data_IF_957654729580
#
_entry.id   IF_957654729580
#
_cell.length_a   1.000
_cell.length_b   1.000
_cell.length_c   1.000
_cell.angle_alpha   90.00
_cell.angle_beta   90.00
_cell.angle_gamma   90.00
#
_symmetry.space_group_name_H-M   'P 1'
#
loop_
_entity.id
_entity.type
_entity.pdbx_description
1 polymer ?
#
# COMPACT_ATOMS: atom_id res chain seq x y z
N UNK A 1 22.98 -18.13 48.97
CA UNK A 1 22.13 -17.37 48.63
C UNK A 1 22.17 -16.99 47.14
N UNK A 2 20.30 -17.98 47.15
CA UNK A 2 19.89 -18.54 45.83
C UNK A 2 18.98 -16.97 45.64
N UNK A 3 19.25 -16.16 44.55
CA UNK A 3 18.26 -15.02 44.36
C UNK A 3 17.58 -15.80 43.24
N UNK A 4 15.91 -15.92 43.81
CA UNK A 4 15.27 -17.10 43.11
C UNK A 4 14.99 -15.61 42.38
N UNK A 5 14.34 -15.21 41.19
CA UNK A 5 14.04 -14.58 40.21
C UNK A 5 12.06 -14.61 40.65
N UNK A 6 11.63 -13.59 40.74
CA UNK A 6 10.28 -13.70 41.17
C UNK A 6 9.17 -13.74 40.01
N UNK A 7 8.32 -14.52 39.39
CA UNK A 7 7.31 -15.02 38.64
C UNK A 7 6.72 -13.62 38.20
N UNK A 8 6.98 -13.13 37.08
CA UNK A 8 6.47 -12.29 36.37
C UNK A 8 4.80 -12.01 36.39
N UNK A 9 4.29 -11.30 36.63
CA UNK A 9 2.61 -10.86 37.69
C UNK A 9 1.94 -11.92 36.26
N UNK A 10 1.18 -12.10 36.39
CA UNK A 10 -0.07 -12.76 35.57
C UNK A 10 -1.06 -11.29 34.80
N UNK A 11 -0.56 -11.77 33.77
CA UNK A 11 -1.49 -10.75 32.90
C UNK A 11 -2.83 -11.18 32.78
N UNK A 12 -3.66 -10.23 33.84
CA UNK A 12 -4.78 -10.89 33.65
C UNK A 12 -5.56 -11.17 32.31
N UNK A 13 -6.22 -11.84 32.20
CA UNK A 13 -6.83 -12.64 31.10
C UNK A 13 -7.82 -11.69 30.88
N UNK A 14 -8.32 -10.82 30.12
CA UNK A 14 -9.38 -10.13 29.52
C UNK A 14 -10.67 -11.41 28.95
N UNK A 15 -11.27 -11.29 29.32
CA UNK A 15 -12.89 -12.23 28.69
C UNK A 15 -12.60 -11.56 27.30
N UNK A 16 -12.89 -13.08 26.87
CA UNK A 16 -13.02 -13.48 24.73
C UNK A 16 -14.50 -12.09 24.82
N UNK A 17 -13.93 -11.46 23.57
CA UNK A 17 -14.86 -10.67 22.99
C UNK A 17 -15.71 -11.65 22.10
N UNK A 18 -16.88 -10.63 22.24
CA UNK A 18 -17.99 -11.38 21.18
C UNK A 18 -17.95 -10.57 19.36
N UNK A 19 -17.87 -11.95 18.88
CA UNK A 19 -17.65 -10.63 17.06
C UNK A 19 -19.35 -10.13 16.70
N UNK A 20 -19.45 -9.07 15.98
CA UNK A 20 -20.41 -8.32 15.42
C UNK A 20 -21.35 -10.09 14.84
N UNK A 21 -22.76 -9.36 14.94
CA UNK A 21 -23.93 -9.97 14.44
C UNK A 21 -23.70 -11.05 13.53
N UNK A 22 -24.73 -12.08 13.40
CA UNK A 22 -24.80 -12.78 11.76
C UNK A 22 -25.38 -12.06 10.60
N UNK A 23 -25.11 -12.13 10.06
CA UNK A 23 -26.20 -11.93 8.50
C UNK A 23 -26.46 -13.28 8.43
N UNK A 24 -27.50 -14.78 8.42
CA UNK A 24 -27.86 -15.36 8.03
C UNK A 24 -28.03 -15.24 6.92
N UNK A 25 -28.32 -16.58 6.23
CA UNK A 25 -28.84 -16.33 4.45
C UNK A 25 -30.10 -16.56 4.53
N UNK A 26 -31.57 -16.51 3.89
CA UNK A 26 -33.07 -16.22 4.47
C UNK A 26 -33.13 -17.56 3.78
N UNK A 27 -32.21 -18.25 2.68
CA UNK A 27 -32.95 -19.80 2.50
C UNK A 27 -32.06 -21.19 2.79
N UNK A 28 -30.69 -20.50 3.06
CA UNK A 28 -30.39 -21.76 3.59
C UNK A 28 -29.78 -21.82 5.40
N UNK A 29 -29.98 -20.48 5.89
CA UNK A 29 -29.60 -20.02 7.29
C UNK A 29 -27.56 -20.17 7.45
N UNK A 30 -27.16 -20.47 6.31
CA UNK A 30 -25.51 -19.95 6.16
C UNK A 30 -25.46 -18.43 6.35
N UNK A 31 -24.26 -18.41 7.06
CA UNK A 31 -23.41 -16.90 6.68
C UNK A 31 -23.02 -16.37 5.67
N UNK A 32 -23.83 -14.97 5.31
CA UNK A 32 -23.79 -14.39 3.83
C UNK A 32 -22.30 -13.63 3.95
N UNK A 33 -21.36 -13.40 3.37
CA UNK A 33 -20.13 -12.68 2.52
C UNK A 33 -20.01 -11.93 1.73
N UNK A 34 -19.63 -10.47 2.01
CA UNK A 34 -19.22 -9.86 1.12
C UNK A 34 -18.43 -10.08 -0.51
N UNK A 35 -19.53 -10.18 -1.72
CA UNK A 35 -18.64 -11.22 -2.57
C UNK A 35 -18.72 -9.75 -3.81
N UNK A 36 -16.55 -9.39 -4.14
CA UNK A 36 -16.27 -8.84 -4.42
C UNK A 36 -16.87 -8.69 -6.74
N UNK A 37 -17.34 -9.90 -6.95
CA UNK A 37 -17.96 -9.70 -8.20
C UNK A 37 -19.07 -9.64 -8.75
N UNK A 38 -19.90 -10.00 -7.54
CA UNK A 38 -21.08 -9.48 -7.55
C UNK A 38 -21.50 -7.95 -6.92
N UNK A 39 -20.74 -7.29 -6.17
CA UNK A 39 -20.80 -6.17 -5.36
C UNK A 39 -21.89 -6.34 -4.31
N UNK A 40 -22.05 -7.40 -3.83
CA UNK A 40 -23.35 -7.49 -3.14
C UNK A 40 -23.00 -9.05 -2.05
N UNK A 41 -24.50 -8.86 -0.85
CA UNK A 41 -23.93 -9.92 0.14
C UNK A 41 -24.57 -10.93 -0.52
N UNK A 42 -23.76 -12.39 -1.03
CA UNK A 42 -23.87 -13.26 -1.05
C UNK A 42 -23.65 -14.40 -0.21
N UNK A 43 -24.52 -15.79 -0.31
CA UNK A 43 -23.81 -16.98 1.00
C UNK A 43 -23.16 -17.57 0.13
N UNK A 44 -21.57 -18.19 0.36
CA UNK A 44 -20.91 -18.77 -0.30
C UNK A 44 -21.37 -20.37 -0.52
N UNK A 45 -22.65 -20.94 0.04
CA UNK A 45 -22.96 -22.07 0.01
C UNK A 45 -24.05 -22.60 -1.14
N UNK A 46 -25.14 -21.43 -0.89
CA UNK A 46 -26.22 -21.94 -1.87
C UNK A 46 -26.06 -20.34 -2.77
N UNK A 47 -25.38 -19.45 -3.34
CA UNK A 47 -25.36 -18.85 -3.60
C UNK A 47 -26.58 -17.56 -4.04
N UNK A 48 -27.42 -17.77 -2.75
CA UNK A 48 -28.35 -16.45 -2.91
C UNK A 48 -27.84 -15.40 -2.16
N UNK A 49 -27.90 -14.21 -3.28
CA UNK A 49 -27.67 -12.56 -2.94
C UNK A 49 -28.39 -12.08 -2.34
N UNK A 50 -28.12 -11.38 -1.08
CA UNK A 50 -29.49 -11.02 0.04
C UNK A 50 -29.76 -9.24 -0.19
N UNK A 51 -30.90 -8.81 -0.27
CA UNK A 51 -30.91 -7.62 -0.31
C UNK A 51 -30.54 -7.07 1.15
N UNK A 52 -29.25 -6.06 0.41
CA UNK A 52 -28.34 -5.22 1.45
C UNK A 52 -28.29 -3.94 0.93
N UNK A 53 -28.71 -2.78 1.70
CA UNK A 53 -28.34 -1.38 0.78
C UNK A 53 -27.26 -0.63 1.35
N UNK A 54 -26.18 -0.69 0.54
CA UNK A 54 -24.74 0.17 1.76
C UNK A 54 -25.21 1.52 1.90
N UNK A 55 -24.75 1.82 3.17
CA UNK A 55 -24.59 2.97 3.35
C UNK A 55 -24.52 3.95 2.45
N UNK A 56 -25.29 5.24 2.34
CA UNK A 56 -25.32 6.32 1.91
C UNK A 56 -24.02 7.48 2.05
N UNK A 57 -23.00 7.65 0.75
CA UNK A 57 -22.31 7.99 0.87
C UNK A 57 -22.37 9.51 1.35
N UNK A 58 -23.55 9.83 1.38
CA UNK A 58 -23.94 11.48 1.25
C UNK A 58 -25.23 11.94 2.50
N UNK A 59 -25.45 10.80 3.13
CA UNK A 59 -26.08 10.60 4.59
C UNK A 59 -25.40 11.13 5.65
N UNK A 60 -25.85 12.89 5.81
CA UNK A 60 -25.54 13.59 6.58
C UNK A 60 -26.77 13.65 7.64
N UNK A 61 -27.01 12.49 8.36
CA UNK A 61 -28.61 12.42 9.19
C UNK A 61 -28.46 11.87 11.18
N UNK A 62 -27.09 12.71 11.30
CA UNK A 62 -26.53 12.56 12.61
C UNK A 62 -26.52 11.03 13.41
N UNK A 63 -26.58 10.20 12.04
CA UNK A 63 -26.05 8.56 13.18
C UNK A 63 -24.81 8.53 12.80
N UNK A 64 -23.95 8.12 14.00
CA UNK A 64 -22.43 7.82 13.76
C UNK A 64 -21.67 7.23 12.83
N UNK A 65 -22.64 7.01 11.74
CA UNK A 65 -22.12 6.24 10.74
C UNK A 65 -22.90 7.21 8.89
N UNK A 66 -22.39 8.28 9.74
CA UNK A 66 -22.48 9.51 8.28
C UNK A 66 -21.43 9.88 7.33
N UNK A 67 -21.66 9.47 6.02
CA UNK A 67 -20.63 10.07 5.39
C UNK A 67 -19.43 9.83 5.20
N UNK A 68 -18.35 9.81 4.51
CA UNK A 68 -16.96 9.82 4.49
C UNK A 68 -16.35 11.26 4.55
N UNK A 69 -16.10 11.75 6.02
CA UNK A 69 -15.69 12.88 6.58
C UNK A 69 -14.34 12.47 6.93
N UNK A 70 -13.76 14.28 6.78
CA UNK A 70 -12.26 14.55 6.84
C UNK A 70 -12.32 14.78 8.11
N UNK A 71 -10.99 14.42 9.19
CA UNK A 71 -10.92 14.64 10.34
C UNK A 71 -9.84 15.65 10.05
N UNK A 72 -10.06 16.90 11.19
CA UNK A 72 -8.78 17.44 11.54
C UNK A 72 -7.46 16.79 12.20
N UNK A 73 -6.60 17.01 11.95
CA UNK A 73 -5.04 16.24 12.27
C UNK A 73 -5.00 17.09 13.63
N UNK A 74 -4.83 18.09 13.93
CA UNK A 74 -3.92 19.14 14.47
C UNK A 74 -4.98 18.31 16.08
N UNK A 75 -5.94 18.66 16.32
CA UNK A 75 -7.77 18.39 16.28
C UNK A 75 -7.32 16.20 17.31
N UNK A 76 -7.24 15.68 16.24
CA UNK A 76 -6.62 14.19 16.49
C UNK A 76 -5.61 14.10 17.35
N UNK A 77 -4.50 14.75 16.99
CA UNK A 77 -3.38 14.35 17.41
C UNK A 77 -2.93 15.20 18.90
N UNK A 78 -3.79 15.61 19.20
CA UNK A 78 -3.88 16.52 20.57
C UNK A 78 -5.05 15.46 21.66
N UNK A 79 -5.55 15.10 21.53
CA UNK A 79 -6.48 14.01 21.91
C UNK A 79 -5.42 12.65 22.02
N UNK A 80 -5.70 12.62 24.06
CA UNK A 80 -4.94 11.17 24.26
C UNK A 80 -4.81 10.40 24.10
N UNK A 81 -6.11 9.98 23.59
CA UNK A 81 -6.74 8.62 22.95
C UNK A 81 -6.08 8.50 22.19
N UNK A 82 -5.95 8.86 21.13
CA UNK A 82 -4.94 8.65 19.91
C UNK A 82 -3.33 9.01 20.10
N UNK A 83 -2.53 9.08 21.46
CA UNK A 83 -1.52 9.00 21.72
C UNK A 83 -1.00 7.60 22.47
N UNK A 84 -2.55 6.67 22.27
CA UNK A 84 -2.15 5.41 22.64
C UNK A 84 -1.80 4.69 21.71
N UNK A 85 -0.34 4.61 21.49
CA UNK A 85 0.42 3.62 20.60
C UNK A 85 -0.50 2.02 20.28
N UNK A 86 0.10 1.51 19.30
CA UNK A 86 -0.66 0.16 18.70
C UNK A 86 0.28 -0.92 20.03
N UNK A 87 -0.51 -1.80 20.56
CA UNK A 87 -0.49 -3.01 21.53
C UNK A 87 -0.31 -4.34 20.49
N UNK A 88 0.86 -4.86 21.04
CA UNK A 88 0.86 -6.40 20.60
C UNK A 88 -0.55 -7.62 21.53
N UNK A 89 -1.31 -6.91 22.03
CA UNK A 89 -1.88 -7.98 22.51
C UNK A 89 -3.18 -8.97 21.40
N UNK A 90 -2.81 -10.32 22.10
CA UNK A 90 -3.67 -11.46 21.44
C UNK A 90 -4.75 -11.13 21.45
N UNK A 91 -5.27 -11.29 21.29
CA UNK A 91 -7.40 -11.23 21.49
C UNK A 91 -8.08 -12.43 21.15
N UNK A 92 -8.75 -12.91 22.40
CA UNK A 92 -9.42 -13.98 21.67
C UNK A 92 -10.78 -13.72 21.21
N UNK A 93 -11.49 -14.22 20.45
CA UNK A 93 -12.68 -14.00 19.57
C UNK A 93 -13.80 -15.14 19.92
N UNK A 94 -14.47 -15.22 20.66
CA UNK A 94 -15.43 -15.76 20.57
C UNK A 94 -16.26 -15.88 19.27
N UNK A 95 -16.44 -17.10 18.90
CA UNK A 95 -17.12 -17.27 16.93
C UNK A 95 -18.26 -17.40 17.60
N UNK A 96 -19.67 -16.84 16.76
CA UNK A 96 -21.02 -16.35 16.89
C UNK A 96 -21.02 -17.74 16.61
N UNK A 97 -21.08 -18.42 15.57
CA UNK A 97 -21.12 -19.89 14.79
C UNK A 97 -21.27 -20.81 15.68
N UNK A 98 -20.05 -21.37 15.88
CA UNK A 98 -19.57 -22.50 16.31
C UNK A 98 -19.10 -22.53 17.99
N UNK A 99 -19.22 -21.15 18.33
CA UNK A 99 -18.70 -20.73 20.07
C UNK A 99 -17.02 -21.07 20.14
N UNK A 100 -16.59 -21.73 19.63
CA UNK A 100 -14.73 -21.94 19.78
C UNK A 100 -14.48 -20.60 19.49
N UNK A 101 -13.45 -20.22 20.58
CA UNK A 101 -12.34 -18.82 20.68
C UNK A 101 -11.23 -19.10 19.98
N UNK A 102 -11.60 -18.19 18.71
CA UNK A 102 -10.09 -18.04 18.26
C UNK A 102 -9.11 -17.06 18.32
N UNK A 103 -7.51 -17.16 18.51
CA UNK A 103 -6.90 -16.11 18.76
C UNK A 103 -6.55 -14.77 17.85
N UNK A 104 -6.65 -14.02 17.69
CA UNK A 104 -6.59 -13.03 16.59
C UNK A 104 -5.25 -11.98 17.03
N UNK A 105 -4.17 -12.86 16.12
CA UNK A 105 -2.63 -12.49 16.12
C UNK A 105 -2.32 -11.10 15.31
N UNK A 106 -1.27 -10.35 15.56
CA UNK A 106 -0.79 -9.67 15.03
C UNK A 106 -1.68 -8.49 14.19
N UNK A 107 -2.27 -8.09 15.12
CA UNK A 107 -3.55 -7.13 15.11
C UNK A 107 -4.26 -7.26 14.12
N UNK A 108 -4.93 -8.77 13.66
CA UNK A 108 -6.00 -8.70 12.68
C UNK A 108 -7.42 -8.35 13.70
N UNK A 109 -8.20 -7.74 12.77
CA UNK A 109 -9.77 -7.33 13.71
C UNK A 109 -10.68 -7.88 12.65
N UNK A 110 -10.85 -8.40 11.63
CA UNK A 110 -11.82 -10.01 11.08
C UNK A 110 -10.87 -11.07 10.62
N UNK A 111 -11.25 -12.10 10.62
CA UNK A 111 -11.02 -13.25 10.05
C UNK A 111 -12.12 -14.42 9.71
N UNK A 112 -11.83 -15.27 9.35
CA UNK A 112 -12.69 -16.42 9.32
C UNK A 112 -12.05 -17.12 10.24
N UNK A 113 -13.20 -17.60 11.43
CA UNK A 113 -13.23 -18.38 12.27
C UNK A 113 -12.14 -19.81 12.29
N UNK A 114 -11.39 -20.18 12.75
CA UNK A 114 -9.86 -21.31 12.44
C UNK A 114 -10.57 -22.77 12.78
N UNK A 115 -11.75 -22.49 13.25
CA UNK A 115 -12.75 -23.97 13.32
C UNK A 115 -14.01 -24.12 12.35
N UNK A 116 -14.40 -23.19 11.84
CA UNK A 116 -15.64 -23.60 10.97
C UNK A 116 -16.06 -22.50 10.07
N UNK A 117 -15.12 -21.75 9.88
CA UNK A 117 -15.19 -20.58 8.67
C UNK A 117 -15.92 -19.58 8.46
N UNK A 118 -16.74 -19.74 9.56
CA UNK A 118 -17.37 -18.15 9.49
C UNK A 118 -16.77 -17.16 10.07
N UNK A 119 -17.23 -15.99 9.15
CA UNK A 119 -16.72 -14.39 9.65
C UNK A 119 -17.04 -14.48 10.84
N UNK A 120 -15.77 -13.47 11.80
CA UNK A 120 -15.47 -13.34 13.02
C UNK A 120 -14.66 -11.98 12.93
N UNK A 121 -15.94 -10.94 13.60
CA UNK A 121 -15.42 -9.79 13.44
C UNK A 121 -15.24 -9.23 14.71
N UNK A 122 -14.06 -8.57 14.91
CA UNK A 122 -14.22 -8.19 16.66
C UNK A 122 -15.06 -6.33 16.78
N UNK A 123 -15.72 -6.01 17.67
CA UNK A 123 -16.34 -5.10 18.01
C UNK A 123 -15.36 -4.13 18.09
N UNK A 124 -15.60 -2.73 17.57
CA UNK A 124 -14.84 -1.50 17.85
C UNK A 124 -14.83 -1.33 19.09
N UNK A 125 -16.28 -0.97 19.59
CA UNK A 125 -15.84 -0.85 21.39
C UNK A 125 -15.11 -1.49 21.68
N UNK A 126 -14.58 -2.86 21.54
CA UNK A 126 -13.76 -4.36 22.15
C UNK A 126 -12.25 -3.71 21.89
N UNK A 127 -11.96 -3.20 20.56
CA UNK A 127 -10.86 -2.85 20.13
C UNK A 127 -9.60 -1.77 20.59
N UNK A 128 -10.14 -0.97 21.85
CA UNK A 128 -9.59 0.20 22.26
C UNK A 128 -8.93 1.35 21.49
N UNK A 129 -9.38 0.93 19.89
CA UNK A 129 -8.72 1.71 18.92
C UNK A 129 -9.21 2.98 19.18
N UNK A 130 -8.65 3.97 19.23
CA UNK A 130 -8.74 5.56 19.33
C UNK A 130 -9.26 5.97 18.05
N UNK A 131 -9.49 5.38 16.78
CA UNK A 131 -9.53 5.90 15.65
C UNK A 131 -10.66 4.34 14.41
N UNK A 132 -11.61 4.40 14.10
CA UNK A 132 -12.36 3.72 13.73
C UNK A 132 -11.79 3.42 12.13
N UNK A 133 -11.92 3.29 11.24
CA UNK A 133 -11.81 3.53 10.02
C UNK A 133 -13.07 3.65 9.29
N UNK A 134 -13.56 4.97 8.76
CA UNK A 134 -14.52 5.63 8.32
C UNK A 134 -14.84 5.54 7.09
N UNK A 135 -14.13 4.36 6.36
CA UNK A 135 -14.44 4.66 5.17
C UNK A 135 -13.62 3.12 5.03
N UNK A 136 -14.08 2.70 3.43
CA UNK A 136 -13.43 1.46 3.09
C UNK A 136 -14.03 1.41 1.65
N UNK A 137 -12.75 1.24 1.15
CA UNK A 137 -12.89 0.54 -0.97
C UNK A 137 -13.23 -0.58 -0.71
N UNK A 138 -14.59 -1.07 -1.45
CA UNK A 138 -15.05 -2.10 -1.41
C UNK A 138 -14.28 -3.29 -2.69
N UNK A 139 -13.91 -4.52 -2.06
CA UNK A 139 -13.34 -5.35 -3.11
C UNK A 139 -13.95 -5.65 -4.00
N UNK A 140 -13.26 -4.99 -5.16
CA UNK A 140 -13.77 -5.33 -7.11
C UNK A 140 -13.22 -6.39 -7.72
N UNK A 141 -12.00 -6.88 -7.26
CA UNK A 141 -11.90 -8.37 -7.90
C UNK A 141 -11.78 -9.50 -7.46
N UNK A 142 -12.59 -10.55 -8.05
CA UNK A 142 -12.75 -11.88 -7.44
C UNK A 142 -11.01 -12.60 -7.27
N UNK A 143 -11.06 -13.74 -6.35
CA UNK A 143 -10.09 -14.34 -6.26
C UNK A 143 -9.71 -14.97 -7.49
N UNK A 144 -10.90 -15.68 -8.38
CA UNK A 144 -10.51 -16.18 -9.58
C UNK A 144 -10.10 -15.30 -10.67
N UNK A 145 -10.42 -14.01 -11.21
CA UNK A 145 -10.27 -12.77 -11.27
C UNK A 145 -8.62 -12.74 -11.25
N UNK A 146 -8.24 -12.22 -10.18
CA UNK A 146 -7.09 -12.11 -9.27
C UNK A 146 -5.67 -13.36 -9.49
N UNK A 147 -5.91 -14.46 -8.91
CA UNK A 147 -5.38 -15.92 -9.25
C UNK A 147 -5.09 -16.04 -10.74
N UNK A 148 -5.70 -15.47 -11.85
CA UNK A 148 -5.66 -15.65 -13.33
C UNK A 148 -4.33 -14.36 -13.71
N UNK A 149 -4.84 -13.19 -12.98
CA UNK A 149 -3.65 -11.91 -12.96
C UNK A 149 -2.22 -12.40 -12.36
N UNK A 150 -2.13 -12.96 -11.33
CA UNK A 150 -1.11 -13.33 -11.25
C UNK A 150 -0.41 -14.29 -11.76
N UNK A 151 -1.00 -16.27 -12.34
CA UNK A 151 -0.46 -16.41 -13.17
C UNK A 151 -0.12 -15.73 -14.64
N UNK A 152 -0.38 -15.13 -15.10
CA UNK A 152 -0.27 -14.39 -15.65
C UNK A 152 1.14 -13.55 -15.45
N UNK A 153 0.61 -13.20 -14.86
CA UNK A 153 2.60 -11.86 -14.38
C UNK A 153 3.41 -12.82 -14.18
N UNK A 154 3.63 -13.89 -13.34
CA UNK A 154 4.46 -15.12 -13.46
C UNK A 154 5.20 -15.28 -15.16
N UNK A 155 4.08 -15.75 -15.68
CA UNK A 155 4.48 -16.03 -16.95
C UNK A 155 5.46 -15.18 -17.39
N UNK A 156 5.17 -14.18 -17.59
CA UNK A 156 5.99 -12.84 -18.29
C UNK A 156 6.94 -12.60 -17.54
N UNK A 157 7.12 -13.09 -16.82
CA UNK A 157 9.49 -13.48 -15.87
C UNK A 157 10.17 -13.69 -16.35
N UNK A 158 10.72 -13.72 -17.80
CA UNK A 158 11.88 -14.26 -18.67
C UNK A 158 12.94 -14.47 -17.53
N UNK A 159 13.43 -14.01 -17.01
CA UNK A 159 14.66 -14.51 -15.59
C UNK A 159 14.18 -15.01 -14.24
N UNK A 160 12.73 -15.58 -14.03
CA UNK A 160 12.14 -16.08 -13.36
C UNK A 160 13.08 -17.11 -13.35
N UNK A 161 13.05 -18.81 -12.48
CA UNK A 161 13.27 -19.83 -12.38
C UNK A 161 12.23 -20.85 -13.24
N UNK A 162 12.07 -21.36 -13.90
CA UNK A 162 11.33 -22.26 -14.95
C UNK A 162 10.61 -23.02 -13.82
N UNK A 163 11.07 -24.25 -12.57
CA UNK A 163 9.83 -23.82 -11.18
C UNK A 163 9.10 -23.53 -10.83
N UNK A 164 9.52 -21.37 -10.67
CA UNK A 164 8.61 -21.00 -10.16
C UNK A 164 7.18 -20.47 -10.91
N UNK A 165 7.66 -20.75 -12.66
CA UNK A 165 6.23 -20.71 -13.34
C UNK A 165 5.65 -21.42 -13.56
N UNK A 166 5.75 -22.55 -13.05
CA UNK A 166 5.07 -23.67 -13.21
C UNK A 166 4.15 -23.94 -11.54
N UNK A 167 4.97 -23.64 -10.15
CA UNK A 167 3.87 -23.67 -9.39
C UNK A 167 3.13 -23.01 -9.42
N UNK A 168 2.09 -23.86 -8.97
CA UNK A 168 1.03 -23.53 -8.63
C UNK A 168 0.62 -22.18 -7.30
N UNK A 169 1.30 -21.21 -7.13
CA UNK A 169 1.26 -20.34 -6.06
C UNK A 169 -0.02 -19.55 -5.87
N UNK A 170 -1.32 -19.70 -6.28
CA UNK A 170 -2.51 -19.41 -6.73
C UNK A 170 -3.39 -19.80 -4.78
N UNK A 171 -2.70 -21.01 -4.57
CA UNK A 171 -3.71 -21.63 -3.44
C UNK A 171 -3.02 -20.76 -2.30
N UNK A 172 -1.77 -19.68 -2.46
CA UNK A 172 -1.17 -18.59 -1.07
C UNK A 172 -2.46 -17.79 -1.41
N UNK A 173 -2.90 -17.10 -2.34
CA UNK A 173 -3.65 -15.80 -2.44
C UNK A 173 -4.34 -15.69 -1.48
N UNK A 174 -4.52 -15.00 -0.93
CA UNK A 174 -4.74 -14.00 0.82
C UNK A 174 -5.84 -12.46 0.19
N UNK A 175 -6.71 -12.43 0.28
CA UNK A 175 -7.66 -11.08 0.25
C UNK A 175 -7.38 -10.21 1.55
N UNK A 176 -6.86 -9.36 1.68
CA UNK A 176 -6.95 -8.86 2.94
C UNK A 176 -7.25 -7.03 3.11
N UNK A 177 -7.92 -6.45 3.55
CA UNK A 177 -8.47 -4.89 3.73
C UNK A 177 -7.08 -4.81 4.91
N UNK A 178 -5.99 -3.71 4.43
CA UNK A 178 -4.92 -3.27 4.85
C UNK A 178 -5.54 -1.52 5.14
N UNK A 179 -5.38 -1.73 6.56
CA UNK A 179 -5.08 -0.01 6.62
C UNK A 179 -4.28 1.04 6.25
N UNK A 180 -4.96 2.02 5.97
CA UNK A 180 -4.38 3.32 5.40
C UNK A 180 -5.18 4.87 5.89
N UNK A 181 -4.02 5.53 6.09
CA UNK A 181 -4.32 7.08 6.12
C UNK A 181 -4.11 7.89 5.18
N UNK A 182 -4.89 8.58 4.69
CA UNK A 182 -5.03 9.39 3.74
C UNK A 182 -5.23 10.79 4.28
N UNK A 183 -4.04 11.83 3.50
CA UNK A 183 -3.54 13.09 4.17
C UNK A 183 -4.28 14.27 3.29
N UNK A 184 -4.55 15.19 3.74
CA UNK A 184 -4.78 16.17 3.06
C UNK A 184 -4.13 17.56 3.81
N UNK A 185 -3.92 18.51 2.93
CA UNK A 185 -3.05 19.51 3.26
C UNK A 185 -2.60 20.42 1.78
N UNK A 186 -3.63 21.51 2.17
CA UNK A 186 -2.71 22.89 1.29
C UNK A 186 -1.61 23.48 2.06
N UNK A 187 -0.32 23.40 0.72
CA UNK A 187 0.79 23.79 0.61
C UNK A 187 0.90 25.00 0.35
N UNK A 188 1.69 25.64 0.40
CA UNK A 188 2.30 27.18 -0.15
C UNK A 188 3.85 27.03 0.07
N UNK A 189 4.54 26.80 -0.77
CA UNK A 189 5.93 27.01 -1.04
C UNK A 189 6.46 28.26 -2.00
N UNK A 190 7.75 28.33 -1.30
CA UNK A 190 8.72 29.76 -1.62
C UNK A 190 10.14 28.79 -2.07
N UNK A 191 10.63 29.05 -3.09
CA UNK A 191 11.55 28.04 -3.37
C UNK A 191 12.54 29.57 -4.57
N UNK A 192 14.24 28.96 -4.17
CA UNK A 192 15.11 29.99 -4.74
C UNK A 192 16.14 28.23 -5.32
N UNK A 193 16.98 28.49 -6.38
CA UNK A 193 17.50 27.87 -7.03
C UNK A 193 18.45 28.86 -7.76
N UNK A 194 19.35 27.88 -8.12
CA UNK A 194 20.53 28.19 -9.36
C UNK A 194 20.22 27.19 -10.47
N UNK A 195 19.40 28.19 -11.68
CA UNK A 195 18.96 28.17 -13.07
C UNK A 195 19.82 27.45 -14.01
N UNK A 196 20.04 25.95 -14.35
CA UNK A 196 21.26 26.53 -15.77
C UNK A 196 20.85 26.39 -16.58
N UNK A 197 21.80 26.76 -17.36
CA UNK A 197 21.23 27.06 -19.21
C UNK A 197 22.87 26.45 -19.78
N UNK A 198 22.65 25.48 -20.45
CA UNK A 198 23.26 24.54 -21.64
C UNK A 198 23.60 25.85 -22.38
N UNK A 199 25.18 26.18 -22.37
CA UNK A 199 25.82 26.31 -23.95
C UNK A 199 26.67 25.80 -24.23
N UNK A 200 27.06 25.85 -25.54
CA UNK A 200 28.47 25.00 -26.46
C UNK A 200 29.64 26.32 -26.83
N UNK A 201 30.39 26.17 -26.15
CA UNK A 201 31.37 26.56 -27.35
C UNK A 201 32.85 25.52 -27.57
N UNK A 202 33.51 25.94 -28.64
CA UNK A 202 34.43 25.31 -29.81
C UNK A 202 35.51 25.46 -29.12
N UNK A 203 36.52 24.56 -28.82
CA UNK A 203 37.49 24.62 -28.22
C UNK A 203 38.56 23.70 -28.82
N UNK A 204 39.82 24.70 -29.81
CA UNK A 204 40.95 23.95 -30.25
C UNK A 204 41.83 23.35 -29.96
N UNK A 205 41.85 22.01 -30.17
CA UNK A 205 43.12 21.45 -29.63
C UNK A 205 44.07 20.79 -30.38
N UNK A 206 44.90 20.53 -30.25
CA UNK A 206 45.99 19.32 -31.05
C UNK A 206 45.77 17.85 -30.91
N UNK A 207 45.43 17.31 -31.74
CA UNK A 207 45.97 15.59 -31.78
C UNK A 207 47.48 15.16 -31.43
N UNK A 208 47.41 13.79 -31.05
CA UNK A 208 48.48 13.35 -30.99
C UNK A 208 49.44 13.39 -32.25
N UNK A 209 48.87 13.32 -33.46
CA UNK A 209 49.49 13.72 -34.97
C UNK A 209 50.19 15.70 -34.88
N UNK A 210 49.68 16.27 -34.38
CA UNK A 210 50.01 17.83 -34.79
C UNK A 210 49.10 18.64 -35.09
N UNK A 211 48.13 17.80 -35.45
CA UNK A 211 46.74 18.37 -36.24
C UNK A 211 45.93 19.28 -35.51
N UNK A 212 45.32 20.70 -35.93
CA UNK A 212 44.50 21.15 -35.00
C UNK A 212 42.72 20.43 -35.32
N UNK A 213 42.12 20.34 -34.47
CA UNK A 213 40.90 19.63 -34.08
C UNK A 213 40.16 20.49 -33.18
N UNK A 214 38.88 20.78 -33.59
CA UNK A 214 38.03 20.90 -32.84
C UNK A 214 36.90 20.23 -32.25
N UNK A 215 36.55 20.90 -30.67
CA UNK A 215 35.21 19.77 -30.12
C UNK A 215 34.14 20.28 -29.60
N UNK A 216 32.98 20.11 -29.68
CA UNK A 216 32.22 20.95 -28.83
C UNK A 216 32.24 20.61 -27.48
N UNK A 217 32.55 21.44 -26.15
CA UNK A 217 32.69 21.50 -25.14
C UNK A 217 31.03 22.31 -24.72
N UNK A 218 30.27 21.58 -23.79
CA UNK A 218 29.50 21.61 -22.89
C UNK A 218 29.39 22.17 -21.70
N UNK A 219 29.51 23.95 -21.68
CA UNK A 219 29.53 24.09 -20.53
C UNK A 219 27.83 24.63 -19.73
N UNK A 220 27.41 25.67 -18.48
CA UNK A 220 26.82 25.33 -17.42
C UNK A 220 26.50 26.86 -17.30
N UNK A 221 26.21 27.49 -17.71
CA UNK A 221 25.26 28.97 -17.03
C UNK A 221 24.49 29.43 -16.18
N UNK A 222 25.16 29.40 -14.89
CA UNK A 222 24.22 29.57 -13.61
C UNK A 222 23.88 31.08 -13.52
N UNK A 223 22.24 30.72 -12.95
CA UNK A 223 21.45 31.95 -12.94
C UNK A 223 20.28 32.15 -11.91
N UNK A 224 20.57 32.79 -10.81
CA UNK A 224 19.72 32.89 -9.75
C UNK A 224 18.44 32.85 -10.01
N UNK A 225 17.54 31.99 -9.55
CA UNK A 225 16.30 32.08 -9.69
C UNK A 225 15.34 31.10 -8.83
N UNK A 226 13.70 32.12 -8.73
CA UNK A 226 13.19 32.03 -7.50
C UNK A 226 11.67 31.77 -7.49
N UNK A 227 10.75 31.15 -6.72
CA UNK A 227 9.47 31.73 -7.56
C UNK A 227 8.25 31.13 -5.70
N UNK A 228 7.58 31.27 -6.54
CA UNK A 228 6.25 30.29 -5.54
C UNK A 228 5.61 29.09 -5.90
N UNK A 229 5.20 28.43 -5.07
CA UNK A 229 4.43 26.98 -5.55
C UNK A 229 2.85 27.47 -4.52
N UNK A 230 1.63 26.90 -5.20
CA UNK A 230 0.81 26.32 -4.76
C UNK A 230 0.45 25.33 -4.44
N UNK A 231 -0.21 24.23 -3.84
CA UNK A 231 -0.54 22.55 -4.25
C UNK A 231 -1.24 22.39 -2.90
N UNK A 232 -2.65 21.56 -3.67
CA UNK A 232 -3.08 21.09 -2.74
C UNK A 232 -2.87 19.47 -2.76
N UNK A 233 -2.65 18.52 -1.47
CA UNK A 233 -2.49 17.21 -1.69
C UNK A 233 -3.37 16.90 -1.37
N UNK A 234 -4.48 16.00 -1.76
CA UNK A 234 -5.79 14.95 -1.77
C UNK A 234 -5.70 13.74 -2.11
N UNK A 235 -5.85 13.19 -0.40
CA UNK A 235 -5.08 11.77 -0.61
C UNK A 235 -4.18 11.09 -0.45
N UNK A 236 -2.90 11.85 0.09
CA UNK A 236 -1.61 11.49 0.12
C UNK A 236 -1.85 10.66 1.11
N UNK A 237 -1.54 9.18 0.15
CA UNK A 237 -1.53 8.07 1.32
C UNK A 237 -0.17 7.65 2.12
N UNK A 238 -0.38 6.93 3.34
CA UNK A 238 0.53 6.49 4.05
C UNK A 238 -0.24 5.11 4.42
N UNK A 239 0.57 3.70 4.26
CA UNK A 239 0.31 2.81 4.98
C UNK A 239 0.12 2.33 6.47
N UNK A 240 -0.80 1.90 6.82
CA UNK A 240 -1.11 1.24 8.41
C UNK A 240 -0.36 0.64 9.13
N UNK A 241 0.19 -0.15 7.79
CA UNK A 241 0.66 -1.64 8.13
C UNK A 241 2.24 -1.67 8.15
N UNK A 242 2.94 -2.86 9.02
CA UNK A 242 3.80 -3.42 8.69
C UNK A 242 4.26 -4.53 8.20
N UNK A 243 3.43 -5.49 7.95
CA UNK A 243 3.70 -6.65 7.69
C UNK A 243 4.09 -6.90 5.78
N UNK A 244 3.35 -5.63 5.64
CA UNK A 244 3.51 -5.42 3.74
C UNK A 244 4.76 -4.83 3.26
N UNK A 245 5.44 -4.93 2.72
CA UNK A 245 6.37 -4.36 1.98
C UNK A 245 6.39 -2.89 1.41
N UNK A 246 6.79 -1.89 1.96
CA UNK A 246 5.90 -0.73 1.69
C UNK A 246 6.08 0.26 0.12
N UNK A 247 7.30 -0.76 -0.13
CA UNK A 247 7.80 -0.58 -1.69
C UNK A 247 7.02 -1.30 -2.50
N UNK A 248 6.50 -2.62 -2.60
CA UNK A 248 5.47 -2.99 -3.03
C UNK A 248 3.99 -2.25 -2.99
N UNK A 249 3.53 -1.66 -1.85
CA UNK A 249 2.39 -0.88 -1.73
C UNK A 249 2.49 0.39 -2.51
N UNK A 250 3.74 1.10 -2.48
CA UNK A 250 3.43 2.10 -3.48
C UNK A 250 3.64 1.85 -4.98
N UNK A 251 3.93 0.79 -5.60
CA UNK A 251 3.80 0.32 -7.13
C UNK A 251 2.56 0.04 -7.15
N UNK A 252 1.64 -0.35 -6.31
CA UNK A 252 0.04 -1.00 -6.56
C UNK A 252 -1.17 0.26 -6.36
N UNK A 253 -0.23 1.21 -5.57
CA UNK A 253 -1.03 2.80 -5.76
C UNK A 253 -1.11 2.75 -7.22
N UNK A 254 -1.98 3.94 -7.11
CA UNK A 254 -2.86 4.66 -6.61
C UNK A 254 -4.28 3.53 -6.44
N UNK A 255 -4.72 4.02 -5.22
CA UNK A 255 -6.37 3.65 -4.97
C UNK A 255 -7.17 4.36 -5.45
N UNK A 256 -8.17 4.70 -5.53
CA UNK A 256 -8.98 5.38 -6.35
C UNK A 256 -10.25 5.91 -4.92
N UNK A 257 -8.97 6.47 -4.28
CA UNK A 257 -9.72 6.52 -2.70
C UNK A 257 -10.80 8.54 -3.23
N UNK A 258 -10.34 8.97 -3.80
CA UNK A 258 -11.40 10.53 -4.08
C UNK A 258 -12.38 10.08 -4.91
N UNK A 259 -13.08 9.09 -5.38
CA UNK A 259 -13.97 8.71 -6.19
C UNK A 259 -15.12 7.82 -5.40
N UNK A 260 -14.36 6.37 -5.13
CA UNK A 260 -14.95 5.34 -5.16
C UNK A 260 -15.11 4.79 -3.44
N UNK A 261 -14.70 5.73 -2.40
CA UNK A 261 -14.73 5.64 -1.11
C UNK A 261 -16.36 5.49 -0.71
N UNK A 262 -16.24 4.41 0.23
CA UNK A 262 -18.04 4.16 0.72
C UNK A 262 -17.43 4.06 2.67
N UNK A 263 -18.85 4.61 3.58
CA UNK A 263 -18.92 4.71 4.34
C UNK A 263 -18.68 3.60 4.97
N UNK A 264 -17.52 3.08 6.26
CA UNK A 264 -17.61 1.59 6.59
C UNK A 264 -18.25 0.96 7.12
N UNK A 265 -19.15 -0.03 6.72
CA UNK A 265 -20.23 -0.81 7.25
C UNK A 265 -19.06 -2.47 7.18
N UNK A 266 -19.74 -2.86 8.69
CA UNK A 266 -19.04 -4.56 8.94
C UNK A 266 -19.26 -5.25 7.50
N UNK A 267 -20.71 -5.34 6.96
CA UNK A 267 -21.02 -6.21 5.89
C UNK A 267 -19.60 -5.94 4.86
N UNK A 268 -19.34 -4.96 4.53
CA UNK A 268 -17.80 -5.40 3.43
C UNK A 268 -16.51 -6.11 3.57
N UNK A 269 -16.26 -5.98 4.45
CA UNK A 269 -15.88 -7.04 5.53
C UNK A 269 -15.90 -8.26 5.97
N UNK A 270 -17.08 -9.03 5.50
CA UNK A 270 -17.41 -9.81 5.81
C UNK A 270 -17.00 -11.30 5.00
N UNK A 271 -16.19 -12.17 5.36
CA UNK A 271 -15.68 -13.04 4.95
C UNK A 271 -14.44 -12.79 4.58
N UNK A 272 -13.55 -11.46 4.64
CA UNK A 272 -12.49 -10.95 4.05
C UNK A 272 -11.65 -10.70 5.44
N UNK A 273 -9.97 -10.91 5.43
CA UNK A 273 -9.51 -10.80 6.71
C UNK A 273 -9.19 -8.97 6.78
N UNK A 274 -9.29 -8.70 7.90
CA UNK A 274 -9.03 -6.71 7.84
C UNK A 274 -8.00 -6.88 8.87
N UNK A 275 -6.77 -6.40 8.83
CA UNK A 275 -5.74 -5.65 9.51
C UNK A 275 -6.10 -4.41 10.32
N UNK A 276 -6.03 -3.95 11.71
CA UNK A 276 -5.50 -3.08 12.51
C UNK A 276 -4.23 -2.21 12.07
N UNK A 277 -4.44 -0.88 11.85
CA UNK A 277 -3.25 -0.13 11.98
C UNK A 277 -2.26 -0.51 12.79
N UNK A 278 -1.18 -0.55 12.16
CA UNK A 278 0.34 -0.82 12.72
C UNK A 278 0.64 0.11 13.48
N UNK A 279 0.82 1.43 12.44
CA UNK A 279 1.55 2.60 12.44
C UNK A 279 0.35 3.72 12.64
N UNK A 280 0.68 4.55 13.92
CA UNK A 280 -0.90 5.38 14.29
C UNK A 280 -0.22 6.39 13.50
N UNK A 281 -1.35 7.54 14.05
CA UNK A 281 -1.81 8.70 13.14
C UNK A 281 -0.37 9.54 13.73
N UNK A 282 0.25 9.65 14.80
CA UNK A 282 1.16 10.68 14.85
C UNK A 282 2.27 9.98 13.85
N UNK A 283 2.77 9.10 13.85
CA UNK A 283 3.88 8.24 12.62
C UNK A 283 3.27 8.35 11.53
N UNK A 284 1.93 7.93 11.15
CA UNK A 284 1.51 8.08 9.62
C UNK A 284 1.77 9.66 9.61
N UNK A 285 1.19 10.34 10.29
CA UNK A 285 1.18 11.71 10.06
C UNK A 285 2.29 12.65 9.70
N UNK A 286 3.68 11.83 10.36
CA UNK A 286 5.20 12.51 9.74
C UNK A 286 5.32 11.94 8.79
N UNK A 287 5.34 10.69 8.31
CA UNK A 287 5.84 9.71 6.85
C UNK A 287 4.90 10.69 6.18
N UNK A 288 3.57 11.65 6.20
CA UNK A 288 2.64 11.58 5.23
C UNK A 288 3.53 12.94 4.71
N UNK A 289 3.50 14.02 6.24
CA UNK A 289 4.65 15.05 5.67
C UNK A 289 5.67 15.11 4.98
N UNK A 290 6.86 13.78 5.48
CA UNK A 290 7.87 13.58 4.43
C UNK A 290 7.36 13.60 2.96
N UNK A 291 6.39 13.07 2.76
CA UNK A 291 6.04 12.17 1.50
C UNK A 291 5.56 13.83 0.86
N UNK A 292 5.03 14.62 1.20
CA UNK A 292 4.65 15.96 0.38
C UNK A 292 5.78 17.27 0.37
N UNK A 293 6.23 16.58 1.68
CA UNK A 293 7.66 17.52 0.65
C UNK A 293 8.28 17.20 0.14
N UNK A 294 8.81 16.26 -0.38
CA UNK A 294 10.03 14.92 -1.07
C UNK A 294 9.13 15.79 -2.45
N UNK A 295 7.33 15.12 -2.76
CA UNK A 295 6.65 15.76 -3.69
C UNK A 295 6.34 16.90 -4.37
N UNK A 296 6.38 18.07 -3.16
CA UNK A 296 6.53 19.21 -3.36
C UNK A 296 7.79 19.40 -4.16
N UNK A 297 8.62 19.79 -3.38
CA UNK A 297 10.82 19.51 -3.20
C UNK A 297 10.39 19.52 -5.13
N UNK A 298 10.23 18.28 -5.41
CA UNK A 298 10.29 17.93 -6.78
C UNK A 298 9.74 18.36 -8.02
N UNK A 299 7.98 19.08 -7.40
CA UNK A 299 7.33 20.06 -8.26
C UNK A 299 7.97 21.59 -8.32
N UNK A 300 8.89 22.17 -7.01
CA UNK A 300 9.35 23.26 -7.35
C UNK A 300 10.49 22.55 -8.52
N UNK A 301 11.43 21.87 -8.12
CA UNK A 301 12.40 21.67 -8.99
C UNK A 301 11.97 21.52 -10.88
N UNK A 302 10.90 21.05 -11.19
CA UNK A 302 10.32 21.41 -12.17
C UNK A 302 9.60 22.58 -12.93
N UNK A 303 9.80 23.69 -11.67
CA UNK A 303 8.97 25.24 -12.15
C UNK A 303 10.99 26.02 -11.89
N UNK A 304 11.92 25.36 -11.83
CA UNK A 304 12.83 26.23 -11.81
C UNK A 304 13.28 26.20 -13.43
N UNK A 305 13.80 27.63 -14.18
CA UNK A 305 14.12 27.18 -15.43
C UNK A 305 15.06 26.98 -15.67
N UNK A 306 15.42 26.66 -16.80
CA UNK A 306 16.56 26.14 -17.23
C UNK A 306 16.51 24.38 -17.55
N UNK A 307 17.21 24.24 -18.55
CA UNK A 307 18.17 22.70 -18.80
C UNK A 307 18.40 21.96 -17.35
N UNK A 308 18.73 22.23 -16.32
CA UNK A 308 18.97 21.52 -14.83
C UNK A 308 19.02 22.84 -13.35
N UNK A 309 19.15 22.18 -12.80
CA UNK A 309 19.02 23.37 -11.43
C UNK A 309 20.40 22.50 -10.21
N UNK A 310 20.38 23.26 -9.82
CA UNK A 310 21.46 23.13 -8.11
C UNK A 310 21.14 23.86 -7.14
N UNK A 311 21.10 23.78 -6.13
CA UNK A 311 21.53 24.37 -4.89
C UNK A 311 19.53 24.81 -4.14
N UNK A 312 18.89 24.44 -4.98
CA UNK A 312 16.95 24.32 -4.76
C UNK A 312 17.09 23.81 -3.28
N UNK A 313 16.45 25.16 -2.59
CA UNK A 313 15.89 25.17 -1.19
C UNK A 313 14.52 25.89 -1.60
N UNK A 314 13.86 25.02 -0.42
CA UNK A 314 12.30 25.07 -0.37
C UNK A 314 11.92 25.34 0.91
N UNK A 315 11.25 26.57 0.98
CA UNK A 315 10.30 26.77 2.19
C UNK A 315 9.02 26.59 2.12
N UNK A 316 8.17 25.48 3.00
CA UNK A 316 6.93 25.31 2.79
C UNK A 316 6.35 25.39 3.97
N UNK A 317 5.30 25.64 4.05
CA UNK A 317 3.70 25.73 4.84
C UNK A 317 2.38 24.86 4.53
N UNK A 318 2.30 24.13 5.36
CA UNK A 318 1.03 23.50 5.39
C UNK A 318 -0.24 23.48 6.30
N UNK A 319 -1.51 23.97 5.62
CA UNK A 319 -2.30 24.81 6.29
C UNK A 319 -3.73 23.41 5.92
N UNK A 320 -4.86 23.73 6.92
CA UNK A 320 -6.11 23.03 6.55
C UNK A 320 -5.74 21.37 6.39
N UNK A 321 -4.90 21.02 7.45
CA UNK A 321 -4.40 19.48 7.38
C UNK A 321 -5.48 18.68 8.04
N UNK A 322 -6.30 18.08 7.04
CA UNK A 322 -6.93 16.63 7.35
C UNK A 322 -6.55 15.29 7.27
N UNK A 323 -7.06 14.01 7.67
CA UNK A 323 -6.99 12.82 7.52
C UNK A 323 -8.18 11.77 7.50
N UNK A 324 -8.56 10.87 6.84
CA UNK A 324 -9.11 9.50 6.84
C UNK A 324 -8.26 8.38 7.21
N UNK A 325 -9.15 7.38 7.90
CA UNK A 325 -8.80 6.17 8.04
C UNK A 325 -9.73 5.40 7.54
N UNK A 326 -8.44 4.66 6.34
CA UNK A 326 -9.50 4.05 5.40
C UNK A 326 -9.30 2.70 5.09
N UNK A 327 -10.23 1.59 4.43
CA UNK A 327 -9.74 0.27 4.41
C UNK A 327 -9.50 -0.10 2.80
N UNK A 328 -8.39 -0.04 2.42
CA UNK A 328 -8.00 -0.74 0.95
C UNK A 328 -7.82 -2.11 0.44
N UNK A 329 -8.45 -2.61 -0.35
CA UNK A 329 -8.59 -4.24 -0.45
C UNK A 329 -7.38 -4.40 -1.56
N UNK A 330 -6.38 -5.27 -0.65
CA UNK A 330 -5.38 -5.95 -1.32
C UNK A 330 -5.15 -7.49 -1.40
N UNK A 331 -4.68 -8.29 -2.34
CA UNK A 331 -4.38 -9.24 -2.52
C UNK A 331 -3.59 -9.56 -1.99
N UNK A 332 -2.64 -10.61 -1.55
CA UNK A 332 -1.26 -10.61 -0.90
C UNK A 332 -0.81 -12.56 -1.09
N UNK A 333 0.13 -12.48 -2.14
CA UNK A 333 1.14 -13.87 -2.26
C UNK A 333 2.13 -13.81 -1.20
N UNK A 334 2.35 -14.98 -0.21
CA UNK A 334 4.04 -15.08 0.14
C UNK A 334 4.12 -16.55 -0.31
N UNK A 335 5.30 -16.51 -0.32
CA UNK A 335 6.06 -18.21 -1.26
C UNK A 335 7.49 -17.93 -0.71
N UNK A 336 7.82 -19.05 -0.50
CA UNK A 336 9.60 -19.08 -0.17
C UNK A 336 10.41 -19.74 -1.28
N UNK A 337 11.33 -19.05 -1.76
CA UNK A 337 11.96 -20.42 -2.63
C UNK A 337 13.63 -19.92 -2.25
N UNK A 338 14.33 -21.28 -1.96
CA UNK A 338 15.23 -21.56 -0.97
C UNK A 338 14.79 -21.16 0.43
N UNK A 339 16.07 -20.36 0.63
CA UNK A 339 15.85 -19.62 1.71
C UNK A 339 15.56 -18.48 2.11
N UNK A 340 15.10 -17.22 1.10
CA UNK A 340 14.16 -16.44 0.92
C UNK A 340 12.72 -16.20 1.06
N UNK A 341 11.97 -15.78 1.56
CA UNK A 341 10.83 -15.58 1.02
C UNK A 341 10.72 -13.97 0.11
N UNK A 342 9.52 -14.47 -0.97
CA UNK A 342 9.35 -13.48 -1.40
C UNK A 342 7.74 -13.01 -1.49
N UNK A 343 7.27 -11.80 -1.97
CA UNK A 343 6.03 -11.32 -1.33
C UNK A 343 5.41 -10.52 -3.18
N UNK A 344 4.12 -10.78 -3.50
CA UNK A 344 3.39 -10.14 -4.26
C UNK A 344 2.24 -9.76 -3.89
N UNK A 345 2.01 -8.56 -3.92
CA UNK A 345 1.18 -7.93 -3.64
C UNK A 345 0.11 -7.25 -4.87
N UNK A 346 -1.41 -6.82 -4.56
CA UNK A 346 -1.94 -6.67 -6.07
C UNK A 346 -2.99 -5.73 -5.34
N UNK A 347 -3.73 -4.59 -5.80
CA UNK A 347 -4.74 -3.52 -5.67
C UNK A 347 -5.75 -4.43 -6.13
N UNK A 348 -6.53 -5.14 -5.37
CA UNK A 348 -7.67 -5.29 -4.80
C UNK A 348 -9.58 -4.99 -5.65
N UNK A 349 -8.64 -3.95 -6.33
CA UNK A 349 -10.00 -2.51 -6.73
C UNK A 349 -9.29 -2.44 -8.38
N UNK A 350 -8.14 -1.94 -8.42
CA UNK A 350 -7.77 -1.69 -10.14
C UNK A 350 -7.24 -3.33 -11.07
N UNK A 351 -6.43 -3.83 -10.24
CA UNK A 351 -5.70 -4.99 -10.42
C UNK A 351 -4.36 -4.95 -10.84
N UNK A 352 -3.57 -3.62 -10.74
CA UNK A 352 -2.26 -3.52 -10.85
C UNK A 352 -1.78 -4.40 -9.58
N UNK A 353 -0.60 -4.71 -10.35
CA UNK A 353 0.39 -5.82 -9.73
C UNK A 353 1.67 -5.82 -9.58
N UNK A 354 2.40 -5.85 -7.72
CA UNK A 354 3.63 -5.51 -7.85
C UNK A 354 4.20 -6.68 -7.22
N UNK A 355 5.51 -7.65 -7.26
CA UNK A 355 5.75 -8.52 -6.74
C UNK A 355 7.54 -9.06 -6.85
N UNK A 356 7.96 -9.76 -6.04
CA UNK A 356 9.29 -9.96 -5.84
C UNK A 356 9.50 -11.23 -6.53
N UNK A 357 10.63 -11.60 -7.46
CA UNK A 357 10.66 -12.71 -7.94
C UNK A 357 12.34 -13.19 -7.45
N UNK A 358 12.57 -14.55 -7.39
CA UNK A 358 13.60 -15.13 -7.38
C UNK A 358 14.38 -15.12 -9.10
N UNK A 359 15.67 -14.64 -9.27
CA UNK A 359 16.09 -14.36 -10.21
C UNK A 359 16.97 -15.46 -10.52
N UNK A 360 17.15 -16.29 -11.75
CA UNK A 360 17.38 -17.29 -12.40
C UNK A 360 19.17 -16.92 -13.17
N UNK A 361 20.20 -16.97 -12.22
CA UNK A 361 22.05 -16.63 -12.96
C UNK A 361 22.10 -17.47 -14.23
N UNK A 362 21.80 -18.78 -13.85
CA UNK A 362 21.83 -19.97 -15.12
C UNK A 362 20.96 -19.24 -16.65
N UNK A 363 19.90 -18.61 -16.52
CA UNK A 363 19.39 -17.83 -17.67
C UNK A 363 19.84 -16.33 -18.17
N UNK A 364 20.14 -15.36 -16.97
CA UNK A 364 21.05 -14.06 -17.10
C UNK A 364 22.27 -14.97 -17.43
N UNK A 365 23.22 -15.37 -17.00
CA UNK A 365 24.60 -15.86 -17.62
C UNK A 365 24.43 -16.20 -18.91
N UNK A 366 23.26 -17.11 -19.46
CA UNK A 366 22.63 -17.48 -20.99
C UNK A 366 22.87 -16.41 -21.51
N UNK A 367 22.00 -15.42 -21.30
CA UNK A 367 21.48 -14.07 -21.79
C UNK A 367 22.86 -13.09 -21.91
N UNK A 368 23.61 -13.41 -21.04
CA UNK A 368 24.63 -12.44 -21.39
C UNK A 368 25.99 -13.06 -22.53
N UNK A 369 26.08 -14.40 -22.41
CA UNK A 369 26.51 -15.22 -23.20
C UNK A 369 26.50 -15.02 -24.51
N UNK A 370 25.04 -14.98 -24.71
CA UNK A 370 24.46 -14.77 -26.19
C UNK A 370 24.95 -13.21 -26.69
N UNK A 371 24.15 -12.19 -25.83
CA UNK A 371 24.55 -10.92 -26.14
C UNK A 371 26.04 -10.79 -26.54
N UNK A 372 27.79 -11.21 -25.63
CA UNK A 372 28.58 -11.52 -26.09
C UNK A 372 29.04 -11.46 -27.20
N UNK A 373 28.50 -12.82 -27.52
CA UNK A 373 28.37 -13.91 -28.77
C UNK A 373 28.31 -13.40 -30.41
N UNK A 374 26.85 -12.43 -29.99
CA UNK A 374 26.18 -10.96 -31.04
C UNK A 374 27.29 -9.94 -31.32
N UNK A 375 27.73 -9.55 -30.01
CA UNK A 375 28.54 -8.29 -30.21
C UNK A 375 29.92 -8.81 -30.96
N UNK A 376 30.15 -9.91 -30.37
CA UNK A 376 31.56 -10.67 -31.01
C UNK A 376 31.53 -11.20 -32.88
N UNK A 377 30.39 -11.00 -33.15
CA UNK A 377 30.30 -11.40 -34.59
C UNK A 377 30.04 -10.18 -35.66
N UNK A 378 29.18 -9.13 -35.02
CA UNK A 378 29.11 -7.82 -35.06
C UNK A 378 30.63 -7.67 -35.59
N UNK A 379 31.10 -7.46 -34.40
CA UNK A 379 32.81 -6.58 -34.91
C UNK A 379 33.48 -7.73 -35.90
N UNK A 380 33.23 -8.64 -35.68
CA UNK A 380 33.83 -9.39 -36.53
C UNK A 380 33.33 -9.24 -38.21
N UNK A 381 32.00 -8.88 -38.47
CA UNK A 381 31.63 -8.61 -39.48
C UNK A 381 32.13 -7.12 -40.07
N UNK A 382 32.14 -6.52 -39.12
CA UNK A 382 32.57 -4.86 -39.23
C UNK A 382 33.92 -5.32 -39.71
N UNK A 383 34.79 -5.51 -38.98
CA UNK A 383 36.50 -6.04 -39.65
C UNK A 383 36.93 -6.62 -40.61
N UNK A 384 35.71 -7.35 -41.84
CA UNK A 384 35.92 -7.69 -42.41
C UNK A 384 35.60 -6.58 -43.96
N UNK A 385 34.20 -5.73 -43.46
CA UNK A 385 34.11 -4.30 -44.70
C UNK A 385 35.29 -3.47 -44.48
#
# INVERSE_FOLDING_TARGET
MTNAIPPAPASAAAAPTTAIGKHPCPECGANLEWNAARQALVCPYCGTTAAWRPPDPNAGDGSEAGGVVEQDLEQALRDPANQRGWSNQRREVQCRNCHAISVFVDGRVAQRCDFCGSPAIVAHEQLQDAITPQSILPFRLSDAQMRERVRKWYGSRWFAPSKLKRAALTDTLKGVYLPYWTFDAHASARWRADAGHYYYTTQTYRDSQGNLQTRQVQHIRWVPASGQLQHFFDDELVPGTVGVHASLLRKIEPFPTLTDLRPYSPEYVRGWTVERYQVDLRRAATLGEQQMQQRLRALCASRVPGDTHRNLVVDAQYQGRTFKHVLVPVWLVHYTYGAKTYQIVANGYTGTLAGEQPYSWVKIALAVLLGLMVLALLVWMQSQQ
#
